data_IF_216356406950
#
_entry.id   IF_216356406950
#
_cell.length_a   1.000
_cell.length_b   1.000
_cell.length_c   1.000
_cell.angle_alpha   90.00
_cell.angle_beta   90.00
_cell.angle_gamma   90.00
#
_symmetry.space_group_name_H-M   'P 1'
#
loop_
_entity.id
_entity.type
_entity.pdbx_description
1 polymer ?
#
# COMPACT_ATOMS: atom_id res chain seq x y z
N UNK A 1 22.68 -8.39 1.19
CA UNK A 1 22.92 -6.99 0.18
C UNK A 1 22.08 -5.87 0.54
N UNK A 2 20.88 -5.63 0.23
CA UNK A 2 19.92 -4.76 0.52
C UNK A 2 20.05 -4.15 1.79
N UNK A 3 20.41 -4.57 3.44
CA UNK A 3 20.50 -4.05 4.68
C UNK A 3 21.67 -3.43 4.53
N UNK A 4 22.77 -4.01 3.83
CA UNK A 4 24.40 -4.28 4.18
C UNK A 4 24.75 -2.77 2.85
N UNK A 5 23.43 -1.91 2.05
CA UNK A 5 23.41 -0.98 0.88
C UNK A 5 23.08 -0.24 1.51
N UNK A 6 22.21 -0.28 2.97
CA UNK A 6 21.45 0.91 3.43
C UNK A 6 20.15 1.22 2.48
N UNK A 7 19.58 0.35 2.10
CA UNK A 7 18.06 0.96 1.11
C UNK A 7 17.08 0.07 1.86
N UNK A 8 16.42 0.29 1.59
CA UNK A 8 14.85 -0.46 2.17
C UNK A 8 14.76 -1.75 1.07
N UNK A 9 14.58 -2.92 1.84
CA UNK A 9 14.56 -3.91 1.70
C UNK A 9 12.99 -4.37 1.19
N UNK A 10 13.02 -4.33 -0.48
CA UNK A 10 11.41 -4.45 -0.43
C UNK A 10 10.99 -5.84 -1.65
N UNK A 11 11.17 -7.07 -0.61
CA UNK A 11 11.51 -8.40 -1.46
C UNK A 11 9.74 -8.73 -2.79
N UNK A 12 8.66 -8.01 -2.61
CA UNK A 12 7.73 -8.00 -3.18
C UNK A 12 7.99 -7.39 -4.27
N UNK A 13 8.53 -6.79 -4.79
CA UNK A 13 8.57 -5.73 -6.06
C UNK A 13 9.94 -7.08 -6.60
N UNK A 14 9.78 -7.93 -6.54
CA UNK A 14 11.00 -8.94 -7.55
C UNK A 14 9.55 -9.41 -8.29
N UNK A 15 8.40 -9.16 -8.03
CA UNK A 15 7.48 -9.81 -8.52
C UNK A 15 6.87 -8.80 -10.24
N UNK A 16 7.52 -7.64 -9.61
CA UNK A 16 7.31 -6.76 -11.54
C UNK A 16 8.13 -7.14 -12.11
N UNK A 17 9.14 -7.89 -11.86
CA UNK A 17 10.37 -8.45 -13.21
C UNK A 17 9.32 -8.84 -14.10
N UNK A 18 8.68 -9.57 -13.84
CA UNK A 18 7.73 -10.81 -15.00
C UNK A 18 6.34 -9.95 -14.98
N UNK A 19 5.32 -10.46 -16.24
CA UNK A 19 4.33 -9.90 -16.79
C UNK A 19 3.07 -10.77 -15.62
N UNK A 20 2.38 -10.13 -15.16
CA UNK A 20 1.48 -10.90 -14.03
C UNK A 20 0.83 -11.91 -14.79
N UNK A 21 0.34 -13.09 -13.92
CA UNK A 21 -0.49 -14.06 -14.22
C UNK A 21 -1.59 -14.22 -13.37
N UNK A 22 -2.36 -14.71 -13.65
CA UNK A 22 -3.78 -15.18 -12.34
C UNK A 22 -3.40 -16.06 -11.11
N UNK A 23 -3.16 -15.80 -10.27
CA UNK A 23 -2.71 -16.28 -8.86
C UNK A 23 -1.39 -16.49 -8.53
N UNK A 24 -0.27 -16.16 -9.30
CA UNK A 24 0.60 -15.31 -9.00
C UNK A 24 0.88 -14.54 -7.71
N UNK A 25 2.24 -14.51 -7.16
CA UNK A 25 2.19 -13.43 -6.18
C UNK A 25 2.39 -11.99 -6.68
N UNK A 26 2.30 -10.85 -6.40
CA UNK A 26 2.17 -9.29 -6.91
C UNK A 26 3.02 -8.70 -6.14
N UNK A 27 3.81 -7.72 -6.84
CA UNK A 27 4.27 -6.21 -6.04
C UNK A 27 3.52 -5.47 -5.56
N UNK A 28 1.98 -5.56 -5.72
CA UNK A 28 1.01 -4.51 -5.09
C UNK A 28 0.87 -5.19 -3.82
N UNK A 29 0.45 -4.02 -3.07
CA UNK A 29 -0.73 -4.23 -1.68
C UNK A 29 -1.38 -3.10 -1.87
N UNK A 30 -3.29 -3.09 -1.36
CA UNK A 30 -4.19 -2.36 -1.46
C UNK A 30 -4.08 -1.31 -0.45
N UNK A 31 -4.34 -0.45 -1.05
CA UNK A 31 -4.77 1.28 -0.54
C UNK A 31 -6.23 1.39 -0.36
N UNK A 32 -7.02 1.64 0.47
CA UNK A 32 -8.48 2.39 0.40
C UNK A 32 -8.58 3.34 0.48
N UNK A 33 -9.16 4.18 -0.82
CA UNK A 33 -9.61 5.48 -0.76
C UNK A 33 -11.40 6.12 -1.22
N UNK A 34 -11.78 7.07 -0.40
CA UNK A 34 -13.24 7.02 -0.22
C UNK A 34 -13.40 8.23 -1.41
N UNK A 35 -14.67 7.73 -2.15
CA UNK A 35 -14.93 8.70 -2.99
C UNK A 35 -15.99 9.78 -3.04
N UNK A 36 -16.73 9.30 -1.91
CA UNK A 36 -18.24 10.54 -1.63
C UNK A 36 -18.25 10.30 0.23
N UNK A 37 -17.40 10.18 0.95
CA UNK A 37 -17.26 10.29 2.53
C UNK A 37 -15.89 10.73 2.63
N UNK A 38 -15.98 11.52 3.62
CA UNK A 38 -14.70 12.25 3.91
C UNK A 38 -14.10 11.71 4.94
N UNK A 39 -13.24 10.39 4.95
CA UNK A 39 -12.14 10.34 5.68
C UNK A 39 -10.86 9.92 5.31
N UNK A 40 -9.93 10.07 6.17
CA UNK A 40 -8.54 8.87 5.83
C UNK A 40 -8.30 7.38 4.86
N UNK A 41 -7.62 7.40 4.09
CA UNK A 41 -7.49 6.08 3.61
C UNK A 41 -6.81 4.73 4.59
N UNK A 42 -7.44 3.99 4.20
CA UNK A 42 -6.87 2.64 5.11
C UNK A 42 -6.04 1.80 4.42
N UNK A 43 -5.35 1.37 5.26
CA UNK A 43 -3.95 0.79 4.95
C UNK A 43 -4.31 -0.76 5.46
N UNK A 44 -4.33 -2.08 5.08
CA UNK A 44 -4.68 -3.19 5.23
C UNK A 44 -3.44 -4.17 6.40
N UNK A 45 -2.32 -3.19 6.10
CA UNK A 45 -1.46 -3.35 7.44
C UNK A 45 -0.37 -2.25 7.16
N UNK A 46 -0.18 -2.19 8.88
CA UNK A 46 1.05 -0.91 9.08
C UNK A 46 2.33 -1.79 8.78
N UNK A 47 3.02 -0.97 7.89
CA UNK A 47 3.98 -1.64 7.74
C UNK A 47 4.95 -1.68 8.76
N UNK A 48 5.21 -3.08 8.65
CA UNK A 48 5.96 -3.94 9.62
C UNK A 48 7.27 -3.26 9.44
N UNK A 49 8.86 -3.11 10.63
CA UNK A 49 10.05 -2.52 10.48
C UNK A 49 10.39 -3.31 9.57
N UNK A 50 11.12 -2.03 8.46
CA UNK A 50 12.08 -2.63 7.70
C UNK A 50 12.54 -4.21 7.00
N UNK A 51 11.94 -4.25 6.12
CA UNK A 51 12.24 -5.87 5.25
C UNK A 51 11.56 -7.05 5.98
N UNK A 52 9.72 -6.87 6.23
CA UNK A 52 9.02 -8.26 6.76
C UNK A 52 9.12 -9.02 5.10
N UNK A 53 9.14 -10.30 5.15
CA UNK A 53 9.04 -10.89 3.93
C UNK A 53 8.28 -10.46 2.94
N UNK A 54 7.32 -9.90 3.31
CA UNK A 54 6.03 -9.29 2.68
C UNK A 54 5.59 -8.06 2.46
N UNK A 55 6.75 -6.80 2.76
CA UNK A 55 6.77 -5.51 2.68
C UNK A 55 7.05 -5.09 1.07
N UNK A 56 6.24 -4.31 0.03
CA UNK A 56 6.30 -3.56 -0.89
C UNK A 56 5.91 -1.79 -0.83
N UNK A 57 6.74 -1.58 -1.74
CA UNK A 57 6.20 0.37 -1.58
C UNK A 57 5.21 0.82 -2.72
N UNK A 58 4.93 -0.50 -3.48
CA UNK A 58 3.61 -0.29 -4.51
C UNK A 58 2.20 -0.73 -3.77
N UNK A 59 1.47 0.37 -4.15
CA UNK A 59 0.05 0.38 -3.32
C UNK A 59 -0.72 0.63 -4.48
N UNK A 60 -1.51 -0.35 -5.15
CA UNK A 60 -2.89 -0.17 -5.91
C UNK A 60 -3.82 0.34 -5.31
N UNK A 61 -4.37 1.29 -5.73
CA UNK A 61 -5.55 2.12 -4.94
C UNK A 61 -6.73 1.65 -5.26
N UNK A 62 -7.78 0.93 -4.38
CA UNK A 62 -9.14 0.59 -4.33
C UNK A 62 -10.00 1.72 -3.71
N UNK A 63 -10.81 2.25 -4.53
CA UNK A 63 -11.70 3.37 -4.74
C UNK A 63 -13.36 2.30 -3.97
N UNK A 64 -13.09 2.50 -2.80
CA UNK A 64 -14.38 2.95 -1.88
C UNK A 64 -15.78 3.82 -2.50
N UNK A 65 -16.95 3.19 -2.67
CA UNK A 65 -18.38 4.23 -2.95
C UNK A 65 -19.26 3.70 -1.67
N UNK A 66 -19.60 4.83 -1.03
CA UNK A 66 -21.07 4.47 -0.38
C UNK A 66 -22.12 4.37 -1.34
N UNK A 67 -22.93 2.85 -1.41
CA UNK A 67 -23.68 2.91 -1.98
C UNK A 67 -25.61 4.18 -1.71
N UNK A 68 -25.97 4.29 -2.29
CA UNK A 68 -26.77 5.45 -2.29
C UNK A 68 -28.48 4.44 -1.13
N UNK A 69 -28.96 5.21 -0.15
CA UNK A 69 -29.75 4.55 1.28
C UNK A 69 -28.75 3.84 2.36
N UNK A 70 -27.30 3.62 2.22
CA UNK A 70 -26.38 3.44 3.32
C UNK A 70 -26.13 4.73 4.33
N UNK A 71 -25.73 4.46 5.22
CA UNK A 71 -25.48 5.67 6.26
C UNK A 71 -24.35 5.79 6.53
N UNK A 72 -23.11 6.24 5.73
CA UNK A 72 -21.88 6.53 5.47
C UNK A 72 -21.58 6.75 7.56
N UNK A 73 -20.58 5.78 7.22
CA UNK A 73 -19.86 5.77 8.52
C UNK A 73 -18.18 5.83 8.49
N UNK A 74 -17.19 5.88 9.63
CA UNK A 74 -15.66 5.94 9.54
C UNK A 74 -15.72 3.83 9.63
N UNK A 75 -14.43 3.83 8.16
CA UNK A 75 -13.87 2.05 8.52
C UNK A 75 -12.85 2.29 8.74
N UNK A 76 -12.05 1.86 9.49
CA UNK A 76 -10.49 1.44 10.04
C UNK A 76 -9.93 0.41 9.51
N UNK A 77 -10.34 -0.58 8.95
CA UNK A 77 -9.72 -1.53 8.53
C UNK A 77 -10.26 -1.79 7.23
N UNK A 78 -9.44 -3.02 6.61
CA UNK A 78 -9.69 -4.15 5.30
C UNK A 78 -10.47 -4.85 5.45
N UNK A 79 -10.93 -5.26 6.83
CA UNK A 79 -11.92 -6.23 7.07
C UNK A 79 -13.16 -5.54 7.53
N UNK A 80 -13.44 -4.35 7.70
CA UNK A 80 -14.55 -3.53 8.01
C UNK A 80 -15.05 -3.08 6.97
N UNK A 81 -14.35 -2.80 5.83
CA UNK A 81 -14.30 -2.40 3.94
C UNK A 81 -15.26 -3.50 3.68
N UNK A 82 -14.36 -5.38 4.13
CA UNK A 82 -15.15 -6.05 3.26
C UNK A 82 -16.51 -6.31 3.72
N UNK A 83 -16.37 -5.98 5.10
CA UNK A 83 -17.60 -6.44 5.78
C UNK A 83 -18.80 -5.40 5.24
N UNK A 84 -19.09 -4.30 5.00
CA UNK A 84 -19.18 -3.17 4.41
C UNK A 84 -19.91 -3.30 2.88
N UNK A 85 -18.95 -4.07 2.24
CA UNK A 85 -19.50 -4.48 0.77
C UNK A 85 -20.57 -5.89 0.85
N UNK A 86 -19.49 -6.88 1.67
CA UNK A 86 -20.50 -7.92 1.81
C UNK A 86 -22.17 -7.72 2.31
N UNK A 87 -22.31 -6.67 2.78
CA UNK A 87 -23.32 -6.02 3.21
C UNK A 87 -24.02 -5.06 2.25
N UNK A 88 -23.73 -4.82 1.28
CA UNK A 88 -24.10 -3.93 0.20
C UNK A 88 -24.20 -2.55 0.56
N UNK A 89 -23.06 -2.19 1.48
CA UNK A 89 -23.08 -0.61 1.89
C UNK A 89 -22.41 0.18 1.16
N UNK A 90 -21.21 -0.35 0.24
CA UNK A 90 -20.33 0.38 -0.18
C UNK A 90 -20.28 -0.75 -1.45
N UNK A 91 -19.61 -0.27 -2.68
CA UNK A 91 -18.61 -0.74 -3.59
C UNK A 91 -17.58 -0.59 -3.76
N UNK A 92 -16.38 -1.61 -3.63
CA UNK A 92 -14.97 -1.51 -3.74
C UNK A 92 -14.62 -2.06 -5.29
N UNK A 93 -13.80 -1.01 -5.95
CA UNK A 93 -13.55 -0.98 -7.92
C UNK A 93 -12.10 -0.87 -7.49
N UNK A 94 -11.42 -1.93 -8.11
CA UNK A 94 -9.31 -1.86 -8.66
C UNK A 94 -9.40 -0.26 -9.65
N UNK A 95 -8.91 0.42 -9.14
CA UNK A 95 -8.66 1.64 -10.26
C UNK A 95 -7.16 1.16 -10.53
N UNK A 96 -6.42 2.09 -11.52
CA UNK A 96 -4.96 1.70 -12.60
C UNK A 96 -4.11 2.43 -11.92
N UNK A 97 -4.30 3.31 -10.63
CA UNK A 97 -3.54 4.76 -9.88
C UNK A 97 -2.99 3.63 -8.90
N UNK A 98 -1.24 3.06 -8.80
CA UNK A 98 0.01 2.86 -8.37
C UNK A 98 0.52 4.37 -7.26
N UNK A 99 0.53 4.02 -6.49
CA UNK A 99 1.18 4.93 -5.79
C UNK A 99 2.51 4.45 -5.02
N UNK A 100 3.45 4.73 -4.88
CA UNK A 100 4.87 4.88 -4.06
C UNK A 100 4.55 5.30 -2.79
N UNK A 101 4.46 4.25 -1.96
CA UNK A 101 4.24 4.90 -0.53
C UNK A 101 5.49 4.06 0.35
N UNK A 102 7.06 4.52 0.41
CA UNK A 102 7.82 3.75 0.74
C UNK A 102 7.95 4.16 2.38
N UNK A 103 8.27 3.26 3.55
CA UNK A 103 8.20 3.52 4.74
C UNK A 103 9.89 3.57 4.97
N UNK A 104 10.12 4.81 5.39
CA UNK A 104 11.59 4.80 6.12
C UNK A 104 11.57 4.84 7.46
N UNK A 105 12.23 3.94 7.80
CA UNK A 105 12.60 3.37 9.13
C UNK A 105 13.97 3.44 9.26
N UNK A 106 14.49 4.01 10.62
CA UNK A 106 15.78 4.28 10.82
C UNK A 106 16.12 3.90 12.36
N UNK A 107 16.39 3.15 12.66
CA UNK A 107 16.92 2.87 13.87
C UNK A 107 17.54 3.75 15.28
N UNK A 108 17.65 4.63 14.41
CA UNK A 108 19.32 5.53 15.12
C UNK A 108 18.75 7.25 14.57
N UNK A 109 17.46 7.61 14.33
CA UNK A 109 17.45 9.16 13.59
C UNK A 109 16.01 9.44 12.58
N UNK A 110 15.06 8.67 13.26
CA UNK A 110 14.16 9.62 12.56
C UNK A 110 14.32 9.49 10.51
N UNK A 111 13.70 10.52 9.98
CA UNK A 111 13.30 10.05 8.44
C UNK A 111 14.47 10.52 7.55
N UNK A 112 15.43 10.70 8.09
CA UNK A 112 17.19 10.14 7.20
C UNK A 112 17.92 9.83 7.91
N UNK A 113 18.06 8.67 7.21
CA UNK A 113 19.12 6.91 7.76
C UNK A 113 20.27 7.57 5.99
N UNK A 114 21.25 7.83 6.19
CA UNK A 114 22.37 8.02 5.73
C UNK A 114 22.46 7.55 4.14
N UNK A 115 21.71 7.52 3.29
CA UNK A 115 21.73 7.29 2.05
C UNK A 115 21.86 7.99 1.31
N UNK A 116 23.85 7.94 1.15
CA UNK A 116 24.41 8.49 -0.06
C UNK A 116 24.37 8.28 -1.43
N UNK A 117 23.38 9.19 -2.43
CA UNK A 117 23.39 9.14 -3.59
C UNK A 117 23.89 9.86 -4.44
N UNK A 118 25.11 9.50 -5.13
CA UNK A 118 26.07 10.08 -6.45
C UNK A 118 25.13 9.85 -7.53
N UNK A 119 24.30 11.26 -7.76
CA UNK A 119 23.66 11.36 -8.66
C UNK A 119 24.97 11.71 -10.03
N UNK A 120 25.03 10.76 -11.22
CA UNK A 120 25.35 11.39 -12.74
C UNK A 120 25.25 12.55 -13.03
N UNK A 121 26.42 13.45 -13.12
CA UNK A 121 26.38 14.38 -14.42
C UNK A 121 26.10 14.11 -15.08
N UNK A 122 24.99 14.45 -15.87
CA UNK A 122 23.94 14.41 -17.18
C UNK A 122 25.03 15.73 -18.29
#
# INVERSE_FOLDING_TARGET
MARAAGVNFAPRLRHALRPPEPGQPTALDRVYKFANFDQGSVFPSAPQPEGSADYTPFWVVYQVTWLPGAAPHLLRSEQEIDDAEQRKLVSVAPTDVVVNCPILFSAKSGPRGNMKIHLAKH
#
